data_IF_512419528505
#
_entry.id   IF_512419528505
#
_cell.length_a   1.000
_cell.length_b   1.000
_cell.length_c   1.000
_cell.angle_alpha   90.00
_cell.angle_beta   90.00
_cell.angle_gamma   90.00
#
_symmetry.space_group_name_H-M   'P 1'
#
loop_
_entity.id
_entity.type
_entity.pdbx_description
1 polymer ?
#
# COMPACT_ATOMS: atom_id res chain seq x y z
N UNK A 1 15.70 5.87 -20.16
CA UNK A 1 15.95 5.43 -18.31
C UNK A 1 16.66 4.72 -18.73
N UNK A 2 18.15 4.72 -17.82
CA UNK A 2 19.16 3.64 -17.80
C UNK A 2 18.48 2.57 -16.95
N UNK A 3 19.54 1.49 -17.56
CA UNK A 3 18.69 0.03 -17.03
C UNK A 3 19.35 -0.32 -15.64
N UNK A 4 18.50 -0.41 -14.56
CA UNK A 4 19.38 -0.90 -13.06
C UNK A 4 18.29 -2.26 -12.70
N UNK A 5 19.12 -3.01 -11.68
CA UNK A 5 18.46 -4.00 -10.69
C UNK A 5 19.46 -3.35 -9.45
N UNK A 6 18.23 -2.70 -8.18
CA UNK A 6 18.77 -2.47 -6.85
C UNK A 6 18.12 -3.28 -5.91
N UNK A 7 18.78 -3.50 -4.60
CA UNK A 7 17.81 -4.15 -3.64
C UNK A 7 17.83 -3.26 -2.76
N UNK A 8 16.62 -3.31 -2.38
CA UNK A 8 16.24 -2.08 -1.23
C UNK A 8 15.38 -2.75 -0.23
N UNK A 9 14.58 -1.96 0.95
CA UNK A 9 13.67 -2.32 2.06
C UNK A 9 12.31 -1.70 1.26
N UNK A 10 11.43 -3.15 1.40
CA UNK A 10 9.61 -2.94 0.74
C UNK A 10 9.34 -1.34 1.42
N UNK A 11 9.50 -0.64 2.30
CA UNK A 11 9.25 0.11 2.57
C UNK A 11 9.59 1.24 1.65
N UNK A 12 10.31 1.14 0.40
CA UNK A 12 11.25 2.04 -0.41
C UNK A 12 9.67 2.40 -1.58
N UNK A 13 8.75 1.60 -1.80
CA UNK A 13 8.10 1.29 -2.74
C UNK A 13 7.20 2.91 -2.17
N UNK A 14 6.79 3.50 -0.86
CA UNK A 14 6.25 4.63 -0.70
C UNK A 14 7.09 5.64 -0.37
N UNK A 15 8.45 5.97 -1.14
CA UNK A 15 9.29 6.89 -1.54
C UNK A 15 9.01 7.96 -2.47
N UNK A 16 8.02 8.89 -2.14
CA UNK A 16 7.68 9.58 -2.93
C UNK A 16 8.46 9.56 -4.66
N UNK A 17 9.12 9.99 -4.67
CA UNK A 17 10.18 10.02 -6.24
C UNK A 17 10.23 8.35 -6.47
N UNK A 18 10.10 7.19 -5.83
CA UNK A 18 10.24 6.26 -6.20
C UNK A 18 8.72 5.85 -6.59
N UNK A 19 7.99 5.92 -6.00
CA UNK A 19 6.47 5.70 -6.10
C UNK A 19 6.26 6.00 -7.45
N UNK A 20 6.38 7.50 -7.80
CA UNK A 20 5.87 7.96 -8.92
C UNK A 20 6.41 7.18 -10.10
N UNK A 21 7.91 6.77 -10.41
CA UNK A 21 8.25 5.70 -11.32
C UNK A 21 7.31 4.78 -11.21
N UNK A 22 7.27 3.96 -9.90
CA UNK A 22 6.34 2.52 -9.96
C UNK A 22 4.98 2.94 -10.26
N UNK A 23 4.56 4.22 -10.23
CA UNK A 23 2.90 4.36 -10.45
C UNK A 23 2.75 4.73 -11.87
N UNK A 24 4.21 4.73 -12.97
CA UNK A 24 4.22 4.87 -14.05
C UNK A 24 4.91 4.03 -14.81
N UNK A 25 4.72 2.65 -14.29
CA UNK A 25 5.51 1.51 -14.83
C UNK A 25 7.06 1.51 -15.40
N UNK A 26 7.87 2.56 -14.62
CA UNK A 26 9.11 2.96 -15.11
C UNK A 26 10.05 1.87 -14.42
N UNK A 27 9.54 1.92 -13.20
CA UNK A 27 10.53 0.71 -12.48
C UNK A 27 9.33 0.15 -12.08
N UNK A 28 9.85 -1.31 -11.52
CA UNK A 28 8.70 -2.51 -11.03
C UNK A 28 9.71 -3.08 -9.72
N UNK A 29 8.76 -4.04 -9.22
CA UNK A 29 9.14 -4.73 -8.08
C UNK A 29 9.51 -5.81 -8.16
N UNK A 30 10.36 -6.66 -7.85
CA UNK A 30 10.49 -7.98 -7.67
C UNK A 30 11.08 -8.87 -6.59
N UNK A 31 10.61 -9.89 -6.47
CA UNK A 31 10.68 -10.72 -5.38
C UNK A 31 11.26 -11.67 -5.45
N UNK A 32 11.94 -12.82 -4.91
CA UNK A 32 12.45 -13.94 -5.24
C UNK A 32 11.17 -14.99 -4.62
N UNK A 33 11.28 -15.92 -5.65
CA UNK A 33 10.55 -17.34 -5.70
C UNK A 33 9.10 -16.86 -4.90
N UNK A 34 8.75 -15.93 -5.57
CA UNK A 34 7.18 -15.77 -5.48
C UNK A 34 7.01 -15.33 -3.94
N UNK A 35 8.00 -15.18 -3.09
CA UNK A 35 7.68 -14.68 -1.69
C UNK A 35 7.38 -12.89 -2.03
N UNK A 36 6.53 -12.35 -1.31
CA UNK A 36 6.36 -10.86 -0.93
C UNK A 36 8.00 -10.30 -0.95
N UNK A 37 8.65 -10.65 -0.20
CA UNK A 37 10.03 -10.48 0.11
C UNK A 37 10.67 -11.60 0.56
N UNK A 38 12.44 -11.74 0.82
CA UNK A 38 13.14 -12.30 1.12
C UNK A 38 14.53 -11.65 2.14
N UNK A 39 14.09 -11.82 3.62
CA UNK A 39 15.36 -11.59 4.47
C UNK A 39 16.76 -11.80 4.53
N UNK A 40 17.10 -10.33 4.44
CA UNK A 40 19.22 -10.26 5.05
C UNK A 40 19.06 -10.61 6.00
N UNK A 41 20.27 -11.17 6.10
CA UNK A 41 21.01 -10.74 7.41
C UNK A 41 22.52 -10.45 7.28
N UNK A 42 22.56 -9.65 8.15
CA UNK A 42 23.78 -8.97 8.43
C UNK A 42 24.18 -8.49 9.39
N UNK A 43 25.79 -8.86 9.40
CA UNK A 43 26.40 -8.89 10.76
C UNK A 43 27.37 -7.50 10.59
N UNK A 44 27.55 -6.77 12.04
CA UNK A 44 27.87 -5.70 12.09
C UNK A 44 29.40 -6.19 12.59
N UNK A 45 30.51 -4.84 12.67
CA UNK A 45 31.36 -5.31 13.12
C UNK A 45 31.82 -5.83 14.75
N UNK A 46 30.71 -5.48 15.42
CA UNK A 46 30.52 -5.73 17.04
C UNK A 46 30.12 -7.35 16.50
N UNK A 47 29.61 -7.80 15.85
CA UNK A 47 29.29 -9.57 15.63
C UNK A 47 27.74 -9.71 15.61
N UNK A 48 27.07 -8.71 15.94
CA UNK A 48 25.55 -8.93 15.70
C UNK A 48 24.55 -8.78 14.80
N UNK A 49 24.05 -9.74 14.41
CA UNK A 49 22.96 -10.04 13.33
C UNK A 49 21.92 -9.73 13.21
N UNK A 50 21.77 -8.43 11.97
CA UNK A 50 19.78 -8.24 11.96
C UNK A 50 19.26 -8.82 10.41
N UNK A 51 18.25 -8.89 10.62
CA UNK A 51 17.35 -9.56 9.72
C UNK A 51 16.52 -8.25 9.48
N UNK A 52 17.15 -7.77 7.82
CA UNK A 52 15.88 -6.78 6.88
C UNK A 52 15.34 -7.60 6.29
N UNK A 53 13.99 -7.01 6.05
CA UNK A 53 12.99 -7.79 4.97
C UNK A 53 13.71 -7.01 3.47
N UNK A 54 13.73 -7.56 2.14
CA UNK A 54 14.53 -6.81 1.06
C UNK A 54 13.85 -7.55 -0.35
N UNK A 55 13.83 -6.40 -0.94
CA UNK A 55 13.21 -6.70 -2.64
C UNK A 55 14.07 -6.30 -3.19
N UNK A 56 14.10 -6.48 -4.71
CA UNK A 56 14.62 -6.14 -6.11
C UNK A 56 13.66 -4.79 -6.83
N UNK A 57 13.99 -3.60 -6.81
CA UNK A 57 13.20 -2.52 -7.93
C UNK A 57 14.90 -2.84 -9.22
N UNK A 58 13.57 -2.72 -10.09
CA UNK A 58 14.43 -2.81 -11.43
C UNK A 58 13.73 -1.81 -12.11
N UNK A 59 14.54 -1.60 -13.22
CA UNK A 59 13.78 -0.94 -14.97
C UNK A 59 13.48 -2.14 -15.65
N UNK A 60 13.75 -3.31 -15.47
CA UNK A 60 13.48 -4.86 -16.13
C UNK A 60 12.52 -5.03 -15.88
N UNK A 61 11.23 -5.33 -16.53
CA UNK A 61 10.06 -5.96 -16.37
C UNK A 61 10.03 -7.31 -16.46
N UNK A 62 9.06 -7.93 -15.58
CA UNK A 62 9.70 -9.40 -15.48
C UNK A 62 8.65 -9.93 -16.68
N UNK A 63 8.66 -11.14 -17.56
CA UNK A 63 8.29 -11.74 -18.42
C UNK A 63 6.67 -12.33 -17.90
N UNK A 64 6.84 -12.75 -16.43
CA UNK A 64 5.58 -13.09 -15.66
C UNK A 64 5.31 -12.48 -14.58
N UNK A 65 4.14 -12.42 -14.00
CA UNK A 65 3.70 -12.14 -12.79
C UNK A 65 2.63 -12.64 -11.81
N UNK A 66 2.38 -13.19 -10.83
CA UNK A 66 1.36 -13.27 -10.41
C UNK A 66 -0.14 -12.78 -10.42
N UNK A 67 -1.03 -13.27 -10.93
CA UNK A 67 -2.13 -12.62 -10.79
C UNK A 67 -2.73 -12.29 -9.48
N UNK A 68 -3.34 -11.23 -9.66
CA UNK A 68 -4.73 -11.12 -8.38
C UNK A 68 -5.63 -12.09 -8.12
N UNK A 69 -5.75 -12.99 -7.21
CA UNK A 69 -7.20 -13.97 -7.12
C UNK A 69 -8.30 -12.96 -6.90
N UNK A 70 -9.19 -12.55 -8.05
CA UNK A 70 -10.36 -11.77 -7.88
C UNK A 70 -11.30 -13.25 -7.36
N UNK A 71 -11.38 -13.32 -6.63
CA UNK A 71 -12.71 -14.40 -6.44
C UNK A 71 -14.03 -14.17 -4.89
N UNK A 72 -13.60 -12.77 -4.32
CA UNK A 72 -14.33 -11.63 -3.52
C UNK A 72 -15.13 -10.96 -4.04
N UNK A 73 -16.17 -11.50 -3.77
CA UNK A 73 -17.77 -10.05 -4.34
C UNK A 73 -17.52 -8.85 -3.05
N UNK A 74 -18.03 -8.02 -3.42
CA UNK A 74 -18.15 -6.59 -2.64
C UNK A 74 -19.07 -6.60 -1.57
N UNK A 75 -18.87 -6.43 -0.41
CA UNK A 75 -19.99 -6.20 0.28
C UNK A 75 -19.81 -5.06 1.20
N UNK A 76 -20.48 -3.93 0.84
CA UNK A 76 -20.23 -2.81 1.93
C UNK A 76 -20.67 -2.95 3.29
N UNK A 77 -20.98 -3.85 3.44
CA UNK A 77 -20.80 -4.38 4.76
C UNK A 77 -19.62 -4.88 5.77
N UNK A 78 -18.70 -5.26 4.83
CA UNK A 78 -17.44 -6.41 5.26
C UNK A 78 -16.14 -4.92 5.16
N UNK A 79 -16.33 -4.42 4.08
CA UNK A 79 -15.35 -3.09 3.62
C UNK A 79 -15.70 -1.78 4.41
N UNK A 80 -14.75 -1.21 5.19
CA UNK A 80 -14.60 0.17 5.91
C UNK A 80 -14.27 1.26 4.82
N UNK A 81 -15.01 2.63 4.62
CA UNK A 81 -14.94 3.19 4.06
C UNK A 81 -13.66 4.44 4.69
N UNK A 82 -12.76 4.80 4.01
CA UNK A 82 -12.06 6.04 4.43
C UNK A 82 -12.68 7.46 4.77
N UNK A 83 -12.26 7.91 5.62
CA UNK A 83 -13.08 9.04 6.15
C UNK A 83 -12.06 10.31 5.11
N UNK A 84 -10.94 10.41 4.95
CA UNK A 84 -10.27 11.59 3.78
C UNK A 84 -10.10 10.85 2.31
N UNK A 85 -11.10 10.15 2.33
CA UNK A 85 -10.94 9.75 0.55
C UNK A 85 -11.94 8.65 0.33
N UNK A 86 -12.87 8.96 -0.93
CA UNK A 86 -13.76 7.86 -1.40
C UNK A 86 -13.19 6.57 -2.05
N UNK A 87 -12.70 6.18 -1.35
CA UNK A 87 -12.13 4.56 -0.85
C UNK A 87 -12.97 4.10 0.04
N UNK A 88 -12.33 2.54 -0.35
CA UNK A 88 -12.57 1.20 0.57
C UNK A 88 -11.37 1.39 0.91
N UNK A 89 -11.14 0.86 2.36
CA UNK A 89 -10.19 -0.12 3.03
C UNK A 89 -10.08 -1.65 3.00
N UNK A 90 -9.46 -2.22 2.19
CA UNK A 90 -8.90 -3.69 1.90
C UNK A 90 -7.75 -3.89 2.95
N UNK A 91 -8.22 -5.30 3.99
CA UNK A 91 -6.94 -5.63 4.77
C UNK A 91 -5.91 -6.30 4.44
N UNK A 92 -6.52 -6.86 3.22
CA UNK A 92 -5.32 -7.70 2.37
C UNK A 92 -5.69 -7.85 0.98
N UNK A 93 -4.59 -8.22 0.23
CA UNK A 93 -4.53 -8.32 -0.74
C UNK A 93 -5.49 -9.51 -1.89
N UNK A 94 -5.46 -10.63 -0.80
CA UNK A 94 -6.66 -11.79 -1.28
C UNK A 94 -7.81 -10.88 -0.83
N UNK A 95 -8.43 -10.08 -0.63
CA UNK A 95 -9.63 -9.70 -0.65
C UNK A 95 -10.10 -8.42 -1.29
N UNK A 96 -9.29 -8.37 -1.99
CA UNK A 96 -9.26 -7.00 -3.36
C UNK A 96 -10.71 -7.83 -4.23
N UNK A 97 -12.07 -6.95 -4.01
CA UNK A 97 -13.23 -7.57 -4.27
C UNK A 97 -13.19 -7.43 -5.89
N UNK A 98 -13.60 -8.41 -6.75
CA UNK A 98 -13.60 -8.44 -8.04
C UNK A 98 -14.66 -7.32 -8.85
N UNK A 99 -15.63 -7.08 -8.20
CA UNK A 99 -16.85 -6.18 -8.83
C UNK A 99 -17.27 -4.99 -8.14
N UNK A 100 -15.95 -4.42 -7.26
CA UNK A 100 -15.84 -2.66 -7.07
C UNK A 100 -15.52 -2.16 -7.92
N UNK A 101 -16.32 -0.86 -8.58
CA UNK A 101 -15.63 -0.03 -9.59
C UNK A 101 -14.88 1.04 -8.64
N UNK A 102 -15.07 1.12 -7.52
CA UNK A 102 -14.66 2.29 -6.70
C UNK A 102 -13.07 2.36 -6.70
N UNK A 103 -12.36 3.51 -6.02
CA UNK A 103 -11.18 3.27 -5.33
C UNK A 103 -10.67 2.43 -3.96
N UNK A 104 -9.71 1.43 -4.02
CA UNK A 104 -9.24 0.69 -3.05
C UNK A 104 -8.07 1.12 -2.41
N UNK A 105 -7.91 1.28 -0.72
CA UNK A 105 -6.85 1.37 -0.34
C UNK A 105 -6.20 0.06 0.41
N UNK A 106 -5.34 -0.42 -0.56
CA UNK A 106 -4.58 -1.47 -0.50
C UNK A 106 -3.37 -1.86 0.23
N UNK A 107 -2.91 -2.73 0.56
CA UNK A 107 -1.28 -3.02 1.21
C UNK A 107 -0.49 -2.79 0.02
N UNK A 108 0.73 -2.50 0.77
CA UNK A 108 1.81 -2.06 -0.49
C UNK A 108 2.28 -3.27 -0.93
N UNK A 109 1.84 -4.15 -0.54
CA UNK A 109 2.24 -5.63 -1.32
C UNK A 109 1.59 -6.24 -3.11
N UNK A 110 -0.06 -5.29 -3.25
CA UNK A 110 -0.06 -5.34 -3.84
C UNK A 110 0.66 -5.07 -5.37
N UNK A 111 1.83 -4.62 -5.15
CA UNK A 111 2.72 -3.91 -5.87
C UNK A 111 3.83 -5.46 -6.85
N UNK A 112 3.56 -6.61 -5.93
CA UNK A 112 3.88 -7.65 -6.66
C UNK A 112 2.88 -8.37 -7.27
N UNK A 113 2.05 -8.00 -7.66
CA UNK A 113 1.06 -8.30 -8.50
C UNK A 113 0.72 -8.15 -9.80
N UNK A 114 -0.03 -8.33 -10.46
CA UNK A 114 0.46 -8.55 -12.02
C UNK A 114 -0.07 -7.21 -12.37
N UNK A 115 0.44 -5.86 -13.20
CA UNK A 115 0.18 -4.87 -12.97
C UNK A 115 -1.05 -4.25 -14.11
N UNK A 116 -0.94 -5.33 -14.51
CA UNK A 116 -1.95 -5.02 -15.95
C UNK A 116 -3.53 -5.22 -15.19
N UNK A 117 -3.55 -5.30 -14.27
CA UNK A 117 -4.75 -5.83 -13.48
C UNK A 117 -5.58 -4.74 -12.74
N UNK A 118 -4.75 -3.59 -12.41
CA UNK A 118 -5.12 -2.53 -11.77
C UNK A 118 -4.09 -0.70 -12.24
N UNK A 119 -4.81 -0.11 -11.92
CA UNK A 119 -4.38 0.95 -12.09
C UNK A 119 -3.96 1.59 -10.79
N UNK A 120 -2.56 2.86 -10.66
CA UNK A 120 -2.22 3.04 -9.27
C UNK A 120 -2.56 4.48 -9.32
N UNK A 121 -4.02 4.34 -8.33
CA UNK A 121 -4.45 6.10 -7.96
C UNK A 121 -3.60 6.96 -7.04
N UNK A 122 -2.78 6.74 -6.35
CA UNK A 122 -1.74 7.31 -5.50
C UNK A 122 -1.28 6.49 -4.19
N UNK A 123 -0.63 7.23 -3.18
CA UNK A 123 -0.27 6.67 -1.78
C UNK A 123 -0.05 8.07 -1.23
N UNK A 124 -0.53 8.09 0.24
CA UNK A 124 -0.45 8.94 1.39
C UNK A 124 0.48 9.05 1.85
N UNK A 125 1.55 7.88 2.25
CA UNK A 125 2.75 7.36 2.68
C UNK A 125 3.52 8.14 1.05
N UNK A 126 3.44 8.09 0.07
CA UNK A 126 4.37 8.50 -1.15
C UNK A 126 4.00 10.14 -0.87
N UNK A 127 3.04 10.87 -0.46
CA UNK A 127 2.35 12.13 -1.04
C UNK A 127 2.04 12.49 -2.30
N UNK A 128 1.43 11.18 -2.61
CA UNK A 128 1.12 11.32 -4.17
C UNK A 128 -0.58 11.14 -4.00
N UNK A 129 -1.13 12.22 -4.02
CA UNK A 129 -2.57 12.33 -3.29
C UNK A 129 -3.18 12.21 -4.26
N UNK A 130 -4.91 12.02 -4.72
CA UNK A 130 -5.63 12.54 -5.58
C UNK A 130 -6.26 13.47 -5.27
N UNK A 131 -6.91 14.27 -6.24
CA UNK A 131 -7.93 15.26 -6.17
C UNK A 131 -8.60 15.11 -5.06
N UNK A 132 -9.30 16.07 -4.08
CA UNK A 132 -10.58 15.82 -2.89
C UNK A 132 -9.72 15.17 -1.44
N UNK A 133 -8.69 14.82 -1.42
CA UNK A 133 -7.83 14.17 -0.45
C UNK A 133 -8.52 15.43 0.77
N UNK A 134 -8.94 14.59 1.80
CA UNK A 134 -9.12 15.64 2.88
C UNK A 134 -7.74 15.07 4.52
N UNK A 135 -7.28 15.81 5.15
CA UNK A 135 -6.55 16.01 6.34
C UNK A 135 -7.28 15.43 7.17
N UNK A 136 -6.45 14.24 8.40
CA UNK A 136 -6.83 13.85 9.91
C UNK A 136 -7.63 15.80 10.47
N UNK A 137 -8.93 15.30 10.85
CA UNK A 137 -9.23 16.35 12.08
C UNK A 137 -8.73 15.88 13.30
N UNK A 138 -8.78 16.96 14.36
CA UNK A 138 -8.79 17.09 15.96
C UNK A 138 -9.94 15.75 16.23
N UNK A 139 -11.01 15.98 15.98
CA UNK A 139 -11.94 14.65 16.80
C UNK A 139 -11.45 13.46 16.28
N UNK A 140 -10.72 13.22 15.01
CA UNK A 140 -10.40 11.58 14.86
C UNK A 140 -9.09 11.30 15.76
N UNK A 141 -8.12 12.50 15.85
CA UNK A 141 -7.27 12.19 16.42
C UNK A 141 -7.30 12.03 18.12
N UNK A 142 -7.96 12.68 18.77
CA UNK A 142 -8.55 12.44 19.69
C UNK A 142 -9.39 11.28 20.53
N UNK A 143 -10.18 11.05 19.20
CA UNK A 143 -11.11 9.50 19.33
C UNK A 143 -10.02 8.41 19.41
N UNK A 144 -8.86 8.60 18.52
CA UNK A 144 -8.05 7.48 18.30
C UNK A 144 -6.91 7.33 19.56
N UNK A 145 -6.62 8.08 20.17
CA UNK A 145 -5.94 8.17 21.65
C UNK A 145 -6.43 7.96 22.51
N UNK A 146 -8.05 8.52 22.52
CA UNK A 146 -9.10 7.96 23.75
C UNK A 146 -9.04 6.31 23.66
N UNK A 147 -9.41 5.86 22.64
CA UNK A 147 -9.42 4.43 22.55
C UNK A 147 -7.76 3.52 22.54
N UNK A 148 -6.99 3.98 22.82
CA UNK A 148 -5.62 3.73 23.31
C UNK A 148 -4.88 3.58 21.92
N UNK A 149 -4.56 4.18 21.16
CA UNK A 149 -3.75 4.38 19.95
C UNK A 149 -2.40 5.25 20.20
N UNK A 150 -1.14 4.74 19.89
CA UNK A 150 0.07 5.33 20.59
C UNK A 150 0.67 6.04 19.37
N UNK A 151 -0.13 6.01 17.94
CA UNK A 151 0.72 6.66 17.31
C UNK A 151 0.90 8.64 17.38
N UNK A 152 1.88 8.99 17.07
CA UNK A 152 2.17 10.62 17.59
C UNK A 152 1.89 11.10 15.93
N UNK A 153 0.63 11.26 15.87
CA UNK A 153 -0.41 11.79 14.87
C UNK A 153 -0.85 13.36 15.01
N UNK A 154 -0.76 13.87 13.95
CA UNK A 154 -1.11 15.46 14.59
C UNK A 154 -2.37 15.93 13.15
N UNK A 155 -3.10 16.95 13.70
CA UNK A 155 -3.87 17.56 12.79
C UNK A 155 -3.64 17.84 11.39
N UNK A 156 -4.31 17.58 10.58
CA UNK A 156 -3.67 18.17 9.04
C UNK A 156 -3.00 16.91 8.37
N UNK A 157 -2.62 15.69 9.58
CA UNK A 157 -2.09 14.52 9.00
C UNK A 157 -2.69 14.09 7.68
N UNK A 158 -2.03 13.38 6.35
CA UNK A 158 -2.72 12.98 4.90
C UNK A 158 -2.67 11.58 5.32
N UNK A 159 -2.29 10.63 6.13
CA UNK A 159 -2.62 8.99 6.27
C UNK A 159 -4.08 9.21 6.10
N UNK A 160 -4.40 7.54 5.24
CA UNK A 160 -5.34 7.02 5.36
C UNK A 160 -6.00 6.81 6.76
N UNK A 161 -6.71 6.89 6.94
CA UNK A 161 -7.89 6.97 8.32
C UNK A 161 -9.41 6.23 7.93
N UNK A 162 -10.01 5.88 8.73
CA UNK A 162 -11.03 5.61 9.36
C UNK A 162 -11.61 4.89 10.16
N UNK A 163 -13.13 4.75 10.67
CA UNK A 163 -13.84 4.15 11.76
C UNK A 163 -14.45 2.79 11.41
N UNK A 164 -13.64 1.88 12.29
CA UNK A 164 -14.85 0.52 12.33
C UNK A 164 -16.02 0.34 12.18
N UNK A 165 -16.60 -0.66 11.88
CA UNK A 165 -17.91 -0.75 12.53
C UNK A 165 -18.13 -1.33 14.50
N UNK A 166 -16.70 -1.42 14.84
CA UNK A 166 -16.82 -1.37 16.50
C UNK A 166 -16.38 0.46 17.21
N UNK A 167 -16.49 1.00 15.93
CA UNK A 167 -16.62 2.43 15.85
C UNK A 167 -15.29 2.72 16.78
N UNK A 168 -14.19 1.91 16.35
CA UNK A 168 -12.78 2.14 16.38
C UNK A 168 -11.87 2.86 15.45
N UNK A 169 -11.23 4.21 15.85
CA UNK A 169 -10.51 4.65 15.04
C UNK A 169 -9.03 4.12 14.83
N UNK A 170 -9.48 3.81 13.78
CA UNK A 170 -8.32 3.11 12.43
C UNK A 170 -7.15 3.86 11.68
N UNK A 171 -6.04 3.32 11.56
CA UNK A 171 -4.80 4.46 10.68
C UNK A 171 -4.17 3.25 10.09
N UNK A 172 -4.42 2.57 8.74
CA UNK A 172 -3.95 1.38 8.64
C UNK A 172 -2.47 1.61 8.22
N UNK A 173 -1.90 0.13 8.07
CA UNK A 173 -0.41 0.78 7.42
C UNK A 173 -0.16 0.56 5.83
N UNK A 174 0.74 1.62 5.93
CA UNK A 174 0.99 1.90 4.63
C UNK A 174 0.24 1.26 2.74
N UNK A 175 -0.91 2.36 2.68
CA UNK A 175 -1.63 2.07 1.91
C UNK A 175 -0.99 1.99 0.30
N UNK A 176 -1.58 1.82 -0.87
CA UNK A 176 -1.66 2.38 -2.26
C UNK A 176 -3.23 2.22 -2.79
N UNK A 177 -3.55 3.32 -3.35
CA UNK A 177 -4.81 3.66 -3.71
C UNK A 177 -4.46 3.17 -5.55
N UNK A 178 -5.80 1.73 -5.77
CA UNK A 178 -5.56 1.21 -6.73
C UNK A 178 -7.13 1.52 -6.77
N UNK A 179 -7.25 1.04 -8.31
CA UNK A 179 -8.87 0.86 -8.82
C UNK A 179 -8.67 -0.16 -9.34
N UNK A 180 -8.96 -1.05 -9.98
CA UNK A 180 -9.20 -2.45 -10.74
C UNK A 180 -9.54 -1.88 -12.33
N UNK A 181 -8.80 -2.73 -13.74
CA UNK A 181 -8.83 -2.09 -14.99
C UNK A 181 -10.12 -2.97 -15.22
N UNK A 182 -11.11 -2.93 -15.94
CA UNK A 182 -12.29 -3.51 -16.55
C UNK A 182 -11.75 -4.24 -17.33
N UNK A 183 -11.60 -5.81 -17.48
CA UNK A 183 -11.63 -6.76 -18.75
C UNK A 183 -12.71 -5.97 -19.80
N UNK A 184 -12.04 -5.53 -21.09
CA UNK A 184 -12.81 -5.32 -22.27
C UNK A 184 -12.72 -6.43 -22.40
#
# INVERSE_FOLDING_TARGET
MKKFLILGNPNAITYKDLFLHLKNREVFVHSANDTISFTMSFTNDSGETKQVASIWFSTLNRDSYTDLKLDKKYDAGKYNRLLNYDAINVDKVKDIPYDYDGVMAVPITVMFYNPQQFDIIGSANANVLPSGWKKMTKEFIELYHSQGGTGQYQVGNRLEFYIDKDVKAKIPYKRILIKLKKNE
#
